data_IF_502253556538
#
_entry.id   IF_502253556538
#
_cell.length_a   1.000
_cell.length_b   1.000
_cell.length_c   1.000
_cell.angle_alpha   90.00
_cell.angle_beta   90.00
_cell.angle_gamma   90.00
#
_symmetry.space_group_name_H-M   'P 1'
#
loop_
_entity.id
_entity.type
_entity.pdbx_description
1 polymer ?
#
# COMPACT_ATOMS: atom_id res chain seq x y z
N UNK A 1 19.47 1.51 -2.28
CA UNK A 1 17.92 1.89 -1.76
C UNK A 1 16.99 0.82 -2.14
N UNK A 2 16.31 0.92 -0.74
CA UNK A 2 15.45 0.03 -1.02
C UNK A 2 14.30 0.21 -1.61
N UNK A 3 13.21 -1.04 -2.54
CA UNK A 3 12.44 -0.42 -3.58
C UNK A 3 11.37 -1.85 -3.46
N UNK A 4 10.34 -1.15 -3.79
CA UNK A 4 8.66 -1.96 -4.09
C UNK A 4 8.10 -1.80 -5.64
N UNK A 5 7.36 -2.21 -5.73
CA UNK A 5 5.98 -1.80 -6.88
C UNK A 5 4.81 -1.81 -5.81
N UNK A 6 4.10 -1.20 -6.13
CA UNK A 6 2.66 -1.13 -5.56
C UNK A 6 1.90 -0.13 -6.80
N UNK A 7 0.34 -0.47 -6.32
CA UNK A 7 -0.58 0.44 -6.84
C UNK A 7 -0.76 1.48 -5.83
N UNK A 8 -1.03 2.80 -6.13
CA UNK A 8 -1.90 3.57 -5.35
C UNK A 8 -3.31 3.62 -5.82
N UNK A 9 -3.90 3.70 -4.30
CA UNK A 9 -5.57 4.16 -4.46
C UNK A 9 -6.04 5.64 -5.16
N UNK A 10 -6.84 5.40 -5.58
CA UNK A 10 -7.39 6.82 -6.17
C UNK A 10 -7.93 7.79 -5.05
N UNK A 11 -7.53 8.64 -5.02
CA UNK A 11 -7.96 9.85 -4.22
C UNK A 11 -9.24 9.98 -3.23
N UNK A 12 -10.07 9.87 -3.88
CA UNK A 12 -11.49 9.35 -2.97
C UNK A 12 -11.84 7.74 -2.34
N UNK A 13 -11.10 7.34 -2.91
CA UNK A 13 -10.55 6.00 -2.26
C UNK A 13 -9.86 6.24 -0.40
N UNK A 14 -9.04 7.18 -0.84
CA UNK A 14 -7.75 7.22 0.06
C UNK A 14 -9.03 7.87 1.54
N UNK A 15 -10.08 8.67 1.29
CA UNK A 15 -10.52 9.43 1.47
C UNK A 15 -11.91 8.56 2.37
N UNK A 16 -12.21 7.52 1.65
CA UNK A 16 -13.42 6.56 2.09
C UNK A 16 -12.72 6.13 3.24
N UNK A 17 -11.61 5.89 3.23
CA UNK A 17 -10.52 4.73 4.23
C UNK A 17 -10.31 5.24 5.51
N UNK A 18 -9.84 6.20 4.98
CA UNK A 18 -9.42 7.65 6.07
C UNK A 18 -10.73 7.63 6.93
N UNK A 19 -11.50 8.09 6.49
CA UNK A 19 -12.79 7.60 7.23
C UNK A 19 -13.17 6.64 8.35
N UNK A 20 -13.01 5.34 8.05
CA UNK A 20 -12.76 4.43 8.75
C UNK A 20 -11.86 4.02 9.64
N UNK A 21 -10.77 4.08 9.13
CA UNK A 21 -9.26 4.57 10.46
C UNK A 21 -9.39 5.56 11.09
N UNK A 22 -10.07 6.75 10.83
CA UNK A 22 -10.77 7.84 12.04
C UNK A 22 -10.95 7.10 13.00
N UNK A 23 -11.96 6.52 12.77
CA UNK A 23 -13.02 5.99 13.52
C UNK A 23 -12.19 4.52 14.31
N UNK A 24 -11.20 3.89 14.01
CA UNK A 24 -10.37 3.20 14.38
C UNK A 24 -9.72 3.62 15.30
N UNK A 25 -8.92 5.26 15.29
CA UNK A 25 -7.87 6.14 16.23
C UNK A 25 -8.60 6.51 17.10
N UNK A 26 -9.67 6.56 17.12
CA UNK A 26 -10.50 6.66 18.64
C UNK A 26 -10.70 5.77 19.47
N UNK A 27 -10.70 4.70 19.14
CA UNK A 27 -10.88 3.74 19.98
C UNK A 27 -9.64 3.43 21.31
N UNK A 28 -10.28 2.96 22.59
CA UNK A 28 -9.31 2.33 23.44
C UNK A 28 -8.17 1.90 23.14
N UNK A 29 -6.92 2.17 23.28
CA UNK A 29 -5.46 1.43 22.88
C UNK A 29 -5.17 1.94 21.75
N UNK A 30 -6.29 2.40 20.87
CA UNK A 30 -5.22 2.73 19.70
C UNK A 30 -4.17 3.40 19.65
N UNK A 31 -3.78 4.55 20.59
CA UNK A 31 -2.19 5.12 20.86
C UNK A 31 -0.84 4.26 20.76
N UNK A 32 -1.50 3.40 20.41
CA UNK A 32 0.00 2.11 21.11
C UNK A 32 0.24 1.42 19.21
N UNK A 33 -0.52 1.93 18.46
CA UNK A 33 -0.22 1.35 17.17
C UNK A 33 0.62 2.70 16.35
N UNK A 34 1.71 2.56 15.40
CA UNK A 34 2.41 3.30 14.73
C UNK A 34 0.97 3.08 13.33
N UNK A 35 0.53 4.38 13.02
CA UNK A 35 -0.40 4.73 11.99
C UNK A 35 0.21 5.13 10.79
N UNK A 36 -0.10 4.55 9.35
CA UNK A 36 0.25 5.02 8.30
C UNK A 36 -0.11 6.35 8.02
N UNK A 37 0.65 7.56 7.43
CA UNK A 37 -0.16 8.53 6.92
C UNK A 37 -0.77 8.07 5.59
N UNK A 38 -1.59 8.93 5.09
CA UNK A 38 -2.48 8.68 3.87
C UNK A 38 -1.72 8.92 2.64
N UNK A 39 -0.49 9.49 2.43
CA UNK A 39 0.55 9.40 1.19
C UNK A 39 1.26 7.97 1.19
N UNK A 40 1.40 7.44 2.47
CA UNK A 40 1.81 6.09 2.51
C UNK A 40 1.27 4.73 2.16
N UNK A 41 -0.51 5.25 1.99
CA UNK A 41 -1.33 3.96 1.97
C UNK A 41 -1.25 3.31 0.61
N UNK A 42 -0.99 2.03 0.48
CA UNK A 42 -0.90 1.56 -1.06
C UNK A 42 -0.46 -0.06 -1.06
N UNK A 43 -0.99 -0.88 -2.06
CA UNK A 43 -0.78 -1.78 -2.37
C UNK A 43 0.37 -2.47 -3.32
N UNK A 44 1.34 -3.24 -1.84
CA UNK A 44 2.34 -3.57 -2.49
C UNK A 44 2.15 -5.04 -3.25
N UNK A 45 2.48 -4.98 -4.46
CA UNK A 45 2.85 -5.86 -5.54
C UNK A 45 4.14 -6.56 -5.40
N UNK A 46 5.31 -6.04 -5.15
CA UNK A 46 6.39 -6.70 -5.09
C UNK A 46 7.64 -6.56 -4.36
N UNK A 47 8.45 -7.04 -3.47
CA UNK A 47 9.14 -6.13 -2.60
C UNK A 47 10.45 -7.12 -3.31
N UNK A 48 11.56 -6.02 -3.46
CA UNK A 48 12.79 -6.04 -4.39
C UNK A 48 13.83 -5.96 -3.05
N UNK A 49 13.51 -5.44 -2.18
CA UNK A 49 14.65 -5.35 -0.77
C UNK A 49 16.03 -4.36 -1.63
N UNK A 50 16.68 -4.35 -1.03
CA UNK A 50 17.88 -3.24 -1.28
C UNK A 50 18.28 -3.57 -2.94
N UNK A 51 18.13 -2.47 -3.73
CA UNK A 51 18.60 -2.22 -4.87
C UNK A 51 19.91 -1.25 -5.45
N UNK A 52 20.16 -1.59 -6.27
CA UNK A 52 21.66 -0.94 -6.63
C UNK A 52 20.76 0.33 -7.48
N UNK A 53 21.32 1.74 -6.94
CA UNK A 53 21.15 3.45 -8.02
C UNK A 53 20.85 3.06 -9.29
N UNK A 54 21.69 2.12 -9.73
CA UNK A 54 22.32 2.23 -11.25
C UNK A 54 21.49 0.90 -12.18
N UNK A 55 20.82 0.12 -11.28
CA UNK A 55 19.58 -0.40 -11.90
C UNK A 55 18.07 0.06 -11.97
N UNK A 56 18.01 1.35 -11.39
CA UNK A 56 16.27 1.70 -10.87
C UNK A 56 15.95 1.84 -12.81
N UNK A 57 16.77 2.79 -13.87
CA UNK A 57 16.66 3.05 -15.04
C UNK A 57 16.03 1.35 -15.74
N UNK A 58 16.47 0.72 -15.61
CA UNK A 58 16.23 -0.91 -16.25
C UNK A 58 15.07 -1.26 -15.89
N UNK A 59 15.07 -1.54 -14.35
CA UNK A 59 13.82 -1.95 -13.51
C UNK A 59 12.31 -0.98 -14.00
N UNK A 60 12.69 -0.21 -13.98
CA UNK A 60 11.34 0.46 -14.56
C UNK A 60 10.66 0.24 -15.92
N UNK A 61 11.43 0.57 -16.93
CA UNK A 61 11.60 -0.03 -18.28
C UNK A 61 10.81 -1.80 -18.04
N UNK A 62 11.62 -2.67 -17.38
CA UNK A 62 10.44 -3.85 -16.58
C UNK A 62 9.56 -3.84 -16.45
N UNK A 63 9.30 -2.88 -15.22
CA UNK A 63 8.25 -2.66 -14.73
C UNK A 63 7.01 -1.82 -15.55
N UNK A 64 7.25 -1.51 -16.81
CA UNK A 64 6.45 -0.33 -17.52
C UNK A 64 5.79 -1.81 -18.23
N UNK A 65 7.22 -1.96 -19.19
CA UNK A 65 6.54 -3.46 -19.95
C UNK A 65 5.25 -4.28 -19.16
N UNK A 66 5.78 -4.85 -17.80
CA UNK A 66 4.92 -5.43 -17.35
C UNK A 66 3.70 -5.05 -17.15
N UNK A 67 3.30 -3.92 -16.56
CA UNK A 67 1.98 -3.08 -16.34
C UNK A 67 1.23 -2.77 -17.70
N UNK A 68 2.14 -2.89 -19.22
CA UNK A 68 1.27 -3.19 -20.43
C UNK A 68 0.60 -4.48 -20.12
N UNK A 69 0.93 -5.45 -20.00
CA UNK A 69 0.10 -6.32 -20.36
C UNK A 69 -0.98 -7.14 -19.59
N UNK A 70 -1.50 -6.15 -18.76
CA UNK A 70 -2.44 -6.39 -17.79
C UNK A 70 -3.56 -4.87 -17.98
N UNK A 71 -4.86 -5.35 -18.81
CA UNK A 71 -5.65 -4.05 -18.69
C UNK A 71 -6.19 -3.56 -17.74
N UNK A 72 -6.69 -2.01 -17.67
CA UNK A 72 -7.23 -1.82 -16.03
C UNK A 72 -8.68 -2.28 -16.02
N UNK A 73 -9.27 -2.92 -14.64
CA UNK A 73 -9.75 -3.76 -13.88
C UNK A 73 -9.95 -3.69 -12.97
N UNK A 74 -11.70 -3.23 -12.34
CA UNK A 74 -12.97 -2.19 -11.29
C UNK A 74 -11.99 -3.28 -10.17
N UNK A 75 -11.81 -2.85 -9.09
CA UNK A 75 -11.25 -3.51 -7.58
C UNK A 75 -11.99 -2.59 -6.63
N UNK A 76 -12.12 -3.02 -6.27
CA UNK A 76 -12.90 -2.69 -4.48
C UNK A 76 -11.78 -3.43 -3.42
N UNK A 77 -12.26 -2.51 -2.42
CA UNK A 77 -11.41 -3.05 -0.57
C UNK A 77 -13.08 -3.14 -0.14
N UNK A 78 -12.74 -4.50 0.43
CA UNK A 78 -13.79 -4.60 1.62
C UNK A 78 -12.79 -5.27 2.49
N UNK A 79 -13.38 -4.86 3.81
CA UNK A 79 -13.56 -5.44 5.05
C UNK A 79 -11.86 -4.86 5.80
N UNK A 80 -10.96 -5.82 6.92
CA UNK A 80 -10.38 -5.27 7.33
C UNK A 80 -9.57 -6.32 7.94
N UNK A 81 -8.30 -6.22 8.06
CA UNK A 81 -7.43 -7.54 9.17
C UNK A 81 -6.60 -7.57 10.19
N UNK A 82 -6.15 -8.47 10.62
CA UNK A 82 -4.75 -8.29 11.15
C UNK A 82 -3.94 -9.37 10.01
N UNK A 83 -2.23 -8.84 10.35
CA UNK A 83 -1.09 -10.00 10.21
C UNK A 83 -0.55 -9.84 11.36
N UNK A 84 0.61 -11.33 11.39
CA UNK A 84 1.50 -11.70 12.10
C UNK A 84 1.47 -11.62 13.56
N UNK A 85 0.33 -12.13 14.18
CA UNK A 85 -0.20 -12.10 15.42
C UNK A 85 -0.68 -11.02 16.10
N UNK A 86 -1.50 -9.61 15.42
CA UNK A 86 -1.89 -8.35 15.79
C UNK A 86 -0.89 -7.46 15.52
N UNK A 87 0.54 -7.62 15.00
CA UNK A 87 1.63 -6.85 15.06
C UNK A 87 0.88 -5.44 13.41
N UNK A 88 0.34 -6.21 12.94
CA UNK A 88 -0.18 -5.28 11.26
C UNK A 88 -1.87 -4.74 11.49
N UNK A 89 -2.48 -4.11 11.22
CA UNK A 89 -3.36 -3.77 10.94
C UNK A 89 -3.32 -3.51 9.41
N UNK A 90 -4.72 -4.24 8.67
CA UNK A 90 -4.49 -3.84 6.90
C UNK A 90 -6.24 -3.95 6.64
N UNK A 91 -6.15 -3.24 5.18
CA UNK A 91 -7.34 -3.14 4.49
C UNK A 91 -7.54 -3.41 3.06
#
# INVERSE_FOLDING_TARGET
MRLFAAVLPPPDVVEELGRAVGGLRSLPGAGRLRWTDRPGWHFTLAFYGEVDEGLVPDLSERLERAARRTEPFPLALRGGGQFGRGRALWA
#
